data_IF_007100553066
#
_entry.id   IF_007100553066
#
_cell.length_a   1.000
_cell.length_b   1.000
_cell.length_c   1.000
_cell.angle_alpha   90.00
_cell.angle_beta   90.00
_cell.angle_gamma   90.00
#
_symmetry.space_group_name_H-M   'P 1'
#
loop_
_entity.id
_entity.type
_entity.pdbx_description
1 polymer ?
#
# COMPACT_ATOMS: atom_id res chain seq x y z
N UNK A 1 -4.11 5.27 -24.15
CA UNK A 1 -5.48 6.35 -23.98
C UNK A 1 -6.03 6.20 -22.64
N UNK A 2 -6.35 7.70 -22.49
CA UNK A 2 -6.60 7.56 -20.66
C UNK A 2 -8.43 7.59 -20.98
N UNK A 3 -8.60 6.85 -19.90
CA UNK A 3 -9.82 6.87 -19.80
C UNK A 3 -10.63 7.12 -18.62
N UNK A 4 -11.34 8.47 -18.21
CA UNK A 4 -11.96 8.67 -16.77
C UNK A 4 -13.24 8.31 -16.85
N UNK A 5 -14.13 7.03 -16.79
CA UNK A 5 -15.22 6.95 -17.43
C UNK A 5 -16.63 7.03 -16.26
N UNK A 6 -16.32 7.50 -14.65
CA UNK A 6 -17.60 7.72 -14.14
C UNK A 6 -16.95 7.85 -12.70
N UNK A 7 -17.29 8.89 -12.05
CA UNK A 7 -16.92 8.89 -10.08
C UNK A 7 -17.70 10.38 -9.61
N UNK A 8 -18.36 9.73 -8.43
CA UNK A 8 -18.95 10.34 -7.56
C UNK A 8 -17.86 11.59 -7.19
N UNK A 9 -18.33 12.96 -6.06
CA UNK A 9 -18.01 13.61 -5.37
C UNK A 9 -19.46 14.17 -4.64
N UNK A 10 -19.31 14.57 -3.26
CA UNK A 10 -20.54 15.12 -2.81
C UNK A 10 -21.78 15.47 -2.88
N UNK A 11 -22.68 14.37 -3.35
CA UNK A 11 -24.18 14.81 -3.99
C UNK A 11 -23.79 15.47 -5.22
N UNK A 12 -22.69 16.07 -6.13
CA UNK A 12 -22.82 16.66 -7.41
C UNK A 12 -21.78 15.60 -8.42
N UNK A 13 -22.28 15.11 -9.52
CA UNK A 13 -21.13 14.61 -10.34
C UNK A 13 -19.82 15.64 -10.88
N UNK A 14 -18.51 15.46 -10.67
CA UNK A 14 -17.58 16.13 -10.53
C UNK A 14 -17.75 16.61 -12.56
N UNK A 15 -17.33 18.27 -12.87
CA UNK A 15 -17.52 18.96 -13.81
C UNK A 15 -16.26 18.76 -14.69
N UNK A 16 -16.13 18.29 -16.11
CA UNK A 16 -15.27 17.91 -16.76
C UNK A 16 -14.17 18.94 -17.25
N UNK A 17 -13.21 18.48 -17.43
CA UNK A 17 -12.27 19.19 -18.00
C UNK A 17 -11.28 17.85 -19.30
N UNK A 18 -11.66 18.21 -20.33
CA UNK A 18 -10.97 17.54 -21.78
C UNK A 18 -10.53 15.95 -21.86
N UNK A 19 -11.39 15.80 -22.77
CA UNK A 19 -11.35 14.32 -23.55
C UNK A 19 -12.67 13.19 -22.77
N UNK A 20 -13.48 13.49 -22.65
CA UNK A 20 -14.52 12.39 -22.34
C UNK A 20 -16.15 12.72 -23.38
N UNK A 21 -16.31 11.24 -23.67
CA UNK A 21 -17.80 11.00 -24.67
C UNK A 21 -18.94 10.54 -23.40
N UNK A 22 -20.01 11.65 -23.91
CA UNK A 22 -21.85 11.77 -23.32
C UNK A 22 -21.74 11.01 -21.97
N UNK A 23 -22.45 11.87 -21.28
CA UNK A 23 -22.95 12.13 -19.83
C UNK A 23 -24.23 10.84 -19.61
N UNK A 24 -23.64 9.45 -19.61
CA UNK A 24 -24.34 8.36 -19.37
C UNK A 24 -24.88 8.62 -17.85
N UNK A 25 -26.47 8.64 -17.53
CA UNK A 25 -26.83 9.00 -15.97
C UNK A 25 -26.35 7.24 -15.34
N UNK A 26 -26.03 7.33 -13.87
CA UNK A 26 -25.65 6.09 -13.18
C UNK A 26 -27.08 5.43 -13.68
N UNK A 27 -26.81 4.15 -13.85
CA UNK A 27 -27.42 2.80 -13.72
C UNK A 27 -27.73 2.07 -12.75
N UNK A 28 -29.17 1.82 -12.40
CA UNK A 28 -29.69 1.30 -11.34
C UNK A 28 -28.81 0.15 -11.10
N UNK A 29 -28.22 0.40 -9.44
CA UNK A 29 -27.42 -0.41 -8.58
C UNK A 29 -26.03 -0.27 -8.87
N UNK A 30 -25.29 0.77 -9.72
CA UNK A 30 -24.27 1.43 -10.10
C UNK A 30 -23.94 1.87 -8.81
N UNK A 31 -22.54 1.52 -7.81
CA UNK A 31 -22.00 1.86 -6.80
C UNK A 31 -20.49 2.57 -7.17
N UNK A 32 -20.41 3.62 -6.15
CA UNK A 32 -18.86 4.45 -5.95
C UNK A 32 -18.49 4.45 -4.64
N UNK A 33 -17.59 4.48 -4.66
CA UNK A 33 -16.26 4.41 -3.25
C UNK A 33 -16.24 2.70 -2.87
N UNK A 34 -15.73 2.65 -1.47
CA UNK A 34 -15.07 1.84 -1.14
C UNK A 34 -16.02 1.36 -0.04
N UNK A 35 -17.39 1.51 0.05
CA UNK A 35 -18.33 1.02 0.94
C UNK A 35 -18.90 -0.06 0.50
N UNK A 36 -19.08 -0.32 -0.56
CA UNK A 36 -18.93 -1.23 -1.65
C UNK A 36 -18.47 -2.58 -1.88
N UNK A 37 -17.55 -2.64 -1.05
CA UNK A 37 -16.20 -3.29 -0.74
C UNK A 37 -16.75 -5.34 -0.92
N UNK A 38 -16.29 -5.76 -1.98
CA UNK A 38 -16.76 -7.05 -2.20
C UNK A 38 -16.38 -8.04 -1.06
N UNK A 39 -15.36 -7.85 -0.69
CA UNK A 39 -14.53 -8.76 -0.36
C UNK A 39 -14.96 -9.92 1.02
N UNK A 40 -16.12 -9.27 1.42
CA UNK A 40 -16.76 -9.70 2.73
C UNK A 40 -15.57 -9.56 4.32
N UNK A 41 -14.62 -8.55 3.66
CA UNK A 41 -13.81 -8.73 5.32
C UNK A 41 -13.44 -6.83 5.32
N UNK A 42 -13.89 -6.33 6.69
CA UNK A 42 -13.35 -5.09 7.01
C UNK A 42 -12.06 -4.60 6.18
N UNK A 43 -12.90 -3.06 6.04
CA UNK A 43 -11.65 -2.09 5.27
C UNK A 43 -10.26 -1.87 6.14
N UNK A 44 -9.11 -2.34 6.47
CA UNK A 44 -8.12 -1.87 6.70
C UNK A 44 -7.90 -2.89 7.90
N UNK A 45 -8.51 -4.31 7.63
CA UNK A 45 -8.45 -5.63 8.68
C UNK A 45 -8.93 -5.47 9.51
N UNK A 46 -7.83 -6.18 10.61
CA UNK A 46 -8.42 -5.98 12.47
C UNK A 46 -9.98 -6.66 12.42
N UNK A 47 -10.83 -6.49 13.71
CA UNK A 47 -11.82 -7.13 14.09
C UNK A 47 -12.37 -7.45 12.61
N UNK A 48 -13.20 -8.88 12.54
CA UNK A 48 -13.97 -9.29 11.69
C UNK A 48 -12.98 -9.64 10.36
N UNK A 49 -11.94 -9.51 10.41
CA UNK A 49 -11.20 -10.32 9.51
C UNK A 49 -11.12 -11.71 9.45
N UNK A 50 -11.20 -12.53 8.56
CA UNK A 50 -11.74 -13.86 8.17
C UNK A 50 -10.41 -14.26 8.26
N UNK A 51 -9.52 -14.36 7.71
CA UNK A 51 -8.33 -15.30 7.64
C UNK A 51 -7.11 -15.00 8.30
N UNK A 52 -7.55 -14.65 9.86
CA UNK A 52 -6.87 -14.60 10.80
C UNK A 52 -5.81 -15.97 11.45
N UNK A 53 -4.47 -15.99 11.37
CA UNK A 53 -4.17 -16.74 12.08
C UNK A 53 -3.76 -16.93 13.53
N UNK A 54 -3.72 -17.66 14.11
CA UNK A 54 -3.72 -17.64 16.16
C UNK A 54 -2.72 -18.70 16.65
N UNK A 55 -1.90 -19.25 15.34
CA UNK A 55 -0.81 -20.06 15.59
C UNK A 55 0.12 -20.24 13.95
N UNK A 56 1.04 -21.24 14.62
CA UNK A 56 2.36 -21.40 13.46
C UNK A 56 2.81 -22.17 13.58
N UNK A 57 4.05 -22.57 12.73
CA UNK A 57 5.14 -23.77 13.16
C UNK A 57 6.33 -23.28 13.76
N UNK A 58 6.36 -22.48 13.97
CA UNK A 58 7.54 -21.68 14.77
C UNK A 58 6.76 -20.61 15.66
N UNK A 59 6.74 -20.54 16.76
CA UNK A 59 6.43 -19.52 17.74
C UNK A 59 7.35 -18.48 18.18
N UNK A 60 7.30 -17.50 18.08
CA UNK A 60 9.18 -16.76 18.25
C UNK A 60 8.32 -15.47 19.08
N UNK A 61 9.27 -14.69 19.63
CA UNK A 61 9.30 -14.02 21.37
C UNK A 61 10.85 -13.07 20.88
N UNK A 62 11.64 -12.84 20.40
CA UNK A 62 12.88 -12.34 20.42
C UNK A 62 13.04 -12.11 18.75
N UNK A 63 14.04 -11.11 18.85
CA UNK A 63 14.51 -10.84 17.32
C UNK A 63 15.59 -12.70 17.21
N UNK A 64 16.18 -13.28 17.80
CA UNK A 64 17.32 -14.06 17.53
C UNK A 64 16.27 -15.34 17.08
N UNK A 65 14.95 -15.69 17.73
CA UNK A 65 13.99 -16.64 17.65
C UNK A 65 13.54 -16.40 16.41
N UNK A 66 13.18 -15.04 15.73
CA UNK A 66 12.48 -14.61 14.78
C UNK A 66 13.75 -15.27 13.26
N UNK A 67 14.63 -14.57 13.56
CA UNK A 67 15.86 -14.58 13.04
C UNK A 67 15.94 -16.04 12.60
N UNK A 68 16.12 -17.14 13.62
CA UNK A 68 16.40 -18.61 13.73
C UNK A 68 15.21 -19.07 13.12
N UNK A 69 14.03 -18.78 13.29
CA UNK A 69 12.81 -19.65 12.91
C UNK A 69 12.92 -18.99 11.46
N UNK A 70 13.17 -17.85 10.64
CA UNK A 70 12.77 -17.84 9.08
C UNK A 70 13.85 -18.42 8.47
N UNK A 71 15.07 -18.61 9.04
CA UNK A 71 16.22 -19.32 8.67
C UNK A 71 16.15 -20.94 8.29
N UNK A 72 15.52 -21.15 9.04
CA UNK A 72 14.81 -22.94 9.13
C UNK A 72 13.57 -22.80 8.27
N UNK A 73 13.52 -22.09 8.44
CA UNK A 73 11.82 -22.25 7.42
C UNK A 73 11.66 -23.25 6.51
N UNK A 74 10.81 -23.33 5.83
CA UNK A 74 10.36 -24.02 4.79
C UNK A 74 9.43 -24.07 4.06
N UNK A 75 9.12 -24.22 2.82
CA UNK A 75 8.05 -23.85 1.59
C UNK A 75 6.73 -24.01 2.56
N UNK A 76 5.76 -23.75 3.03
CA UNK A 76 4.37 -23.84 3.36
C UNK A 76 4.45 -23.05 4.87
N UNK A 77 5.85 -23.29 5.92
CA UNK A 77 5.60 -22.81 7.13
C UNK A 77 5.45 -21.75 7.37
N UNK A 78 4.54 -21.41 8.60
CA UNK A 78 4.11 -20.16 9.05
C UNK A 78 5.31 -19.91 10.41
N UNK A 79 6.04 -18.64 10.17
CA UNK A 79 6.36 -18.24 11.63
C UNK A 79 5.49 -17.01 12.23
N UNK A 80 4.87 -17.45 13.46
CA UNK A 80 4.41 -16.48 14.08
C UNK A 80 4.37 -15.90 15.43
N UNK A 81 4.39 -14.85 15.81
CA UNK A 81 4.31 -13.59 16.67
C UNK A 81 3.14 -13.85 17.52
N UNK A 82 3.21 -13.70 18.86
CA UNK A 82 2.02 -14.06 19.79
C UNK A 82 1.41 -12.42 19.96
N UNK A 83 0.58 -11.98 20.03
CA UNK A 83 -0.15 -10.54 19.88
C UNK A 83 0.31 -9.60 20.88
N UNK A 84 1.21 -9.91 22.49
CA UNK A 84 1.81 -9.17 23.32
C UNK A 84 3.11 -8.82 23.07
N UNK A 85 3.44 -9.79 22.51
CA UNK A 85 5.22 -9.85 21.87
C UNK A 85 5.77 -8.16 21.24
N UNK A 86 6.46 -7.75 21.61
CA UNK A 86 7.18 -7.14 21.00
C UNK A 86 9.17 -6.78 20.13
N UNK A 87 9.36 -6.99 19.51
CA UNK A 87 10.52 -7.40 18.51
C UNK A 87 11.02 -6.28 18.38
N UNK A 88 12.23 -5.84 18.54
CA UNK A 88 13.17 -4.65 18.52
C UNK A 88 14.55 -4.89 17.21
N UNK A 89 14.31 -4.20 15.82
CA UNK A 89 14.86 -4.48 14.85
C UNK A 89 16.30 -2.78 14.69
N UNK A 90 15.65 -1.66 16.07
CA UNK A 90 16.67 -1.31 16.08
C UNK A 90 18.29 -1.16 15.01
N UNK A 91 18.50 -0.55 14.61
CA UNK A 91 20.35 -0.95 13.68
C UNK A 91 20.60 -2.25 13.48
N UNK A 92 19.57 -3.37 13.08
CA UNK A 92 19.50 -4.41 12.41
C UNK A 92 19.16 -4.49 10.83
N UNK A 93 19.88 -5.42 10.50
CA UNK A 93 19.83 -5.60 8.99
C UNK A 93 18.35 -6.42 9.03
N UNK A 94 17.71 -5.83 7.44
CA UNK A 94 16.80 -6.17 7.01
C UNK A 94 16.72 -8.42 7.40
N UNK A 95 15.55 -8.59 7.68
CA UNK A 95 15.63 -10.16 7.72
C UNK A 95 14.66 -10.80 6.37
N UNK A 96 14.83 -11.73 5.97
CA UNK A 96 14.54 -12.65 4.64
C UNK A 96 13.49 -13.46 5.26
N UNK A 97 12.55 -13.00 4.52
CA UNK A 97 11.48 -14.68 4.65
C UNK A 97 11.55 -15.71 3.58
N UNK A 98 11.79 -16.52 3.64
CA UNK A 98 11.99 -17.63 2.37
C UNK A 98 10.67 -17.18 1.67
N UNK A 99 10.89 -17.97 0.58
CA UNK A 99 10.04 -18.09 -0.80
C UNK A 99 8.68 -19.42 0.19
N UNK A 100 7.14 -19.03 -0.17
CA UNK A 100 6.53 -19.29 0.59
C UNK A 100 6.12 -19.82 2.35
N UNK A 101 6.72 -18.99 2.43
CA UNK A 101 6.88 -18.72 3.97
C UNK A 101 5.24 -17.28 4.62
N UNK A 102 5.18 -17.91 5.50
CA UNK A 102 3.97 -16.46 6.27
C UNK A 102 4.70 -16.05 7.42
N UNK A 103 4.92 -15.28 7.59
CA UNK A 103 5.21 -13.71 8.61
C UNK A 103 3.95 -13.63 9.68
N UNK A 104 3.62 -14.20 10.62
CA UNK A 104 1.94 -13.83 10.92
C UNK A 104 1.69 -13.27 12.18
N UNK A 105 0.80 -13.21 12.68
CA UNK A 105 0.47 -12.66 14.22
C UNK A 105 -1.11 -12.31 14.24
N UNK A 106 -1.77 -12.13 15.43
CA UNK A 106 -3.10 -12.30 15.14
C UNK A 106 -4.18 -11.20 15.25
N UNK A 107 -4.17 -10.26 14.78
CA UNK A 107 -4.57 -8.78 14.74
C UNK A 107 -5.94 -9.03 14.47
N UNK A 108 -6.98 -8.48 14.99
CA UNK A 108 -8.18 -9.37 15.15
C UNK A 108 -8.79 -10.09 15.98
N UNK A 109 -8.30 -10.98 15.70
CA UNK A 109 -8.87 -12.26 16.50
C UNK A 109 -8.28 -12.00 18.19
N UNK A 110 -9.83 -11.93 18.72
CA UNK A 110 -10.53 -11.99 20.25
C UNK A 110 -10.18 -10.59 20.73
N UNK A 111 -10.11 -9.19 20.15
CA UNK A 111 -9.56 -8.09 20.42
C UNK A 111 -7.78 -7.86 20.35
N UNK A 112 -7.04 -8.86 19.61
CA UNK A 112 -5.80 -8.94 19.36
C UNK A 112 -5.29 -7.66 18.52
N UNK A 113 -4.49 -6.77 19.00
CA UNK A 113 -3.74 -6.23 17.92
C UNK A 113 -2.93 -6.70 16.97
N UNK A 114 -2.40 -7.95 17.32
CA UNK A 114 -1.15 -8.34 16.64
C UNK A 114 0.46 -7.60 17.59
N UNK A 115 1.12 -8.83 16.97
CA UNK A 115 2.78 -8.37 18.28
C UNK A 115 3.13 -7.39 17.01
N UNK A 116 3.98 -6.92 18.07
CA UNK A 116 4.83 -5.92 16.90
C UNK A 116 6.10 -6.09 17.03
N UNK A 117 6.69 -5.43 15.62
CA UNK A 117 7.61 -5.61 15.08
C UNK A 117 8.23 -4.64 14.91
N UNK A 118 9.39 -3.28 14.87
CA UNK A 118 9.81 -2.38 15.56
C UNK A 118 11.07 -1.58 15.39
N UNK A 119 11.52 -0.50 14.64
CA UNK A 119 12.87 0.22 14.93
C UNK A 119 12.60 1.72 15.47
N UNK A 120 13.29 1.83 16.28
CA UNK A 120 13.50 3.45 17.04
C UNK A 120 14.85 3.83 16.09
N UNK A 121 15.56 3.18 15.69
CA UNK A 121 16.66 3.94 15.06
C UNK A 121 16.48 4.23 13.52
N UNK A 122 16.73 5.49 13.63
CA UNK A 122 16.79 5.87 11.99
C UNK A 122 17.44 5.47 10.73
N UNK A 123 18.63 4.99 11.63
CA UNK A 123 19.85 3.90 10.83
C UNK A 123 19.48 2.62 10.21
N UNK A 124 18.56 2.26 10.18
CA UNK A 124 17.68 0.92 10.31
C UNK A 124 17.49 0.88 8.95
N UNK A 125 18.09 0.36 7.77
CA UNK A 125 17.86 0.75 6.28
C UNK A 125 16.32 -0.31 5.88
N UNK A 126 15.89 -1.41 6.50
CA UNK A 126 14.39 -1.65 6.45
C UNK A 126 13.84 -2.89 7.69
N UNK A 127 13.03 -3.52 7.56
CA UNK A 127 12.54 -4.66 8.37
C UNK A 127 12.26 -5.88 8.00
N UNK A 128 12.08 -5.96 6.28
CA UNK A 128 11.94 -7.17 5.56
C UNK A 128 11.88 -7.47 4.43
N UNK A 129 12.53 -8.65 3.88
CA UNK A 129 12.34 -8.66 2.61
C UNK A 129 12.37 -9.84 1.84
N UNK A 130 11.10 -9.82 1.27
CA UNK A 130 10.97 -11.25 1.04
C UNK A 130 12.16 -11.88 -0.06
N UNK A 131 12.47 -13.28 0.51
CA UNK A 131 13.58 -14.32 -0.14
C UNK A 131 13.01 -15.09 -1.66
N UNK A 132 11.73 -14.84 -2.07
CA UNK A 132 10.89 -15.82 -2.76
C UNK A 132 9.65 -15.83 -3.20
N UNK A 133 9.16 -16.58 -3.60
CA UNK A 133 8.01 -15.82 -4.60
C UNK A 133 7.17 -16.39 -3.02
N UNK A 134 5.67 -15.91 -3.66
CA UNK A 134 4.41 -16.41 -2.82
C UNK A 134 5.04 -16.13 -0.96
N UNK A 135 5.73 -15.02 -0.46
CA UNK A 135 5.92 -14.74 1.13
C UNK A 135 4.91 -14.06 1.28
N UNK A 136 3.82 -14.64 2.59
CA UNK A 136 2.98 -13.50 3.15
C UNK A 136 3.04 -12.72 4.30
N UNK A 137 3.02 -12.07 4.56
CA UNK A 137 2.82 -11.53 6.08
C UNK A 137 1.39 -10.60 6.29
N UNK A 138 1.16 -11.29 7.44
CA UNK A 138 -0.43 -11.29 8.11
C UNK A 138 -0.68 -10.71 9.40
N UNK A 139 -1.71 -9.85 9.93
CA UNK A 139 -2.31 -9.97 11.18
C UNK A 139 -1.18 -9.55 12.10
N UNK A 140 0.71 -8.40 11.72
CA UNK A 140 1.18 -7.58 12.56
C UNK A 140 0.95 -6.17 12.70
N UNK A 141 1.92 -5.62 13.82
CA UNK A 141 2.08 -4.35 13.49
C UNK A 141 3.60 -4.12 13.41
N UNK A 142 3.33 -3.18 12.38
CA UNK A 142 5.27 -3.10 11.91
C UNK A 142 5.36 -1.75 11.66
N UNK A 143 6.30 -1.06 12.62
CA UNK A 143 6.26 0.15 12.76
C UNK A 143 8.05 0.26 12.80
N UNK A 144 8.07 1.17 11.76
CA UNK A 144 9.98 1.93 11.05
C UNK A 144 10.02 3.20 12.16
N UNK A 145 11.09 3.75 11.78
CA UNK A 145 11.56 4.45 13.00
C UNK A 145 11.63 6.05 12.54
N UNK A 146 10.66 6.11 11.56
CA UNK A 146 10.55 8.02 11.22
C UNK A 146 9.33 7.87 11.07
N UNK A 147 8.51 9.18 11.38
CA UNK A 147 7.09 9.05 11.57
C UNK A 147 6.60 10.65 11.51
N UNK A 148 7.59 11.97 10.78
CA UNK A 148 7.66 13.24 10.86
C UNK A 148 7.87 13.34 9.18
N UNK A 149 7.70 14.65 9.05
CA UNK A 149 7.71 15.37 7.57
C UNK A 149 9.18 16.05 7.26
N UNK A 150 10.34 15.68 8.30
CA UNK A 150 11.30 16.28 8.11
C UNK A 150 11.88 15.44 6.88
N UNK A 151 12.95 15.80 5.98
CA UNK A 151 13.73 15.83 5.05
C UNK A 151 15.35 14.65 5.60
N UNK A 152 15.04 13.51 6.04
CA UNK A 152 15.87 12.90 6.41
C UNK A 152 16.75 12.34 5.67
N UNK A 153 18.35 11.82 5.42
CA UNK A 153 19.31 11.01 4.78
C UNK A 153 19.15 10.08 4.51
N UNK A 154 18.28 9.45 5.72
CA UNK A 154 18.37 8.04 6.13
C UNK A 154 17.23 7.28 5.30
N UNK A 155 16.94 6.07 4.62
CA UNK A 155 16.39 5.34 4.06
C UNK A 155 16.17 3.96 4.65
N UNK A 156 14.31 3.84 4.85
CA UNK A 156 13.92 2.81 5.49
C UNK A 156 13.07 2.25 5.02
N UNK A 157 12.65 0.85 4.55
CA UNK A 157 11.54 0.63 3.71
C UNK A 157 10.85 -0.57 5.13
N UNK A 158 9.38 -0.90 5.14
CA UNK A 158 8.84 -1.63 6.05
C UNK A 158 9.37 -3.77 5.50
N UNK A 159 8.74 -3.19 4.44
CA UNK A 159 8.67 -4.55 3.51
C UNK A 159 8.74 -4.73 1.99
N UNK A 160 10.26 -5.12 1.67
CA UNK A 160 10.27 -5.27 0.32
C UNK A 160 10.11 -6.18 -0.60
N UNK A 161 9.74 -6.40 -1.61
CA UNK A 161 9.78 -7.31 -2.79
C UNK A 161 10.50 -7.28 -4.13
N UNK A 162 10.75 -8.10 -4.68
CA UNK A 162 11.42 -8.24 -6.04
C UNK A 162 10.83 -9.97 -6.88
N UNK A 163 9.87 -10.18 -6.16
CA UNK A 163 8.94 -11.72 -6.16
C UNK A 163 7.64 -11.54 -6.65
N UNK A 164 7.53 -12.95 -7.37
CA UNK A 164 6.13 -13.18 -7.77
C UNK A 164 5.12 -13.64 -6.20
N UNK A 165 4.03 -12.94 -6.96
CA UNK A 165 3.06 -13.82 -5.34
C UNK A 165 3.30 -13.02 -3.85
N UNK A 166 3.74 -11.41 -3.41
CA UNK A 166 3.71 -11.35 -2.02
C UNK A 166 2.72 -10.82 -1.62
N UNK A 167 2.11 -11.51 -0.50
CA UNK A 167 1.06 -10.83 -0.19
C UNK A 167 1.12 -10.22 1.44
N UNK A 168 0.51 -8.94 1.58
CA UNK A 168 0.56 -8.50 2.59
C UNK A 168 -1.15 -7.61 3.29
N UNK A 169 -1.03 -8.33 4.38
CA UNK A 169 -2.46 -8.40 4.60
C UNK A 169 -3.07 -8.15 5.97
N UNK A 170 -4.15 -7.56 6.67
CA UNK A 170 -4.41 -7.71 7.91
C UNK A 170 -3.42 -6.94 9.00
N UNK A 171 -2.22 -6.10 8.16
CA UNK A 171 -1.31 -5.72 9.43
C UNK A 171 -1.47 -4.20 9.67
N UNK A 172 -0.86 -3.30 10.49
CA UNK A 172 -0.80 -1.92 10.68
C UNK A 172 0.66 -1.89 10.19
N UNK A 173 0.84 -0.84 9.82
CA UNK A 173 2.11 -0.41 9.07
C UNK A 173 2.59 1.21 9.06
N UNK A 174 3.44 1.63 9.32
CA UNK A 174 3.48 2.56 9.99
C UNK A 174 5.47 3.03 9.81
N UNK A 175 5.59 4.46 10.11
CA UNK A 175 6.85 5.45 10.20
C UNK A 175 7.51 4.66 9.21
N UNK A 176 7.83 4.87 7.83
CA UNK A 176 8.79 4.08 7.29
C UNK A 176 9.15 5.78 6.60
N UNK A 177 10.80 5.96 6.20
CA UNK A 177 10.93 7.12 6.03
C UNK A 177 10.98 6.99 4.48
N UNK A 178 11.15 5.77 3.67
CA UNK A 178 10.69 5.82 2.13
C UNK A 178 9.66 5.19 2.11
N UNK A 179 9.00 3.76 1.98
CA UNK A 179 7.28 3.38 2.04
C UNK A 179 7.23 2.38 3.10
N UNK A 180 6.14 2.28 3.10
CA UNK A 180 5.48 0.81 4.27
C UNK A 180 5.49 -0.76 3.76
N UNK A 181 5.03 -0.42 2.56
CA UNK A 181 5.47 -1.51 1.66
C UNK A 181 6.33 -1.18 0.07
N UNK A 182 6.93 -1.72 -0.12
CA UNK A 182 8.08 -1.30 -1.41
C UNK A 182 7.63 -2.74 -2.41
N UNK A 183 7.31 -2.53 -3.81
CA UNK A 183 7.49 -3.82 -4.93
C UNK A 183 8.52 -3.14 -6.09
N UNK A 184 9.55 -3.96 -6.29
CA UNK A 184 10.93 -3.16 -7.32
C UNK A 184 10.38 -3.74 -8.15
N UNK A 185 11.80 -3.55 -9.64
CA UNK A 185 11.53 -4.91 -10.30
C UNK A 185 11.33 -5.85 -10.04
N UNK A 186 10.44 -6.79 -10.98
CA UNK A 186 10.72 -8.54 -10.70
C UNK A 186 9.60 -8.60 -10.22
N UNK A 187 8.90 -7.74 -9.24
CA UNK A 187 7.35 -8.08 -7.90
C UNK A 187 6.86 -8.23 -9.48
N UNK A 188 5.50 -9.04 -9.47
CA UNK A 188 4.28 -9.27 -9.96
C UNK A 188 3.59 -9.96 -9.44
N UNK A 189 1.94 -9.99 -9.01
CA UNK A 189 1.07 -10.02 -8.45
C UNK A 189 0.91 -10.13 -7.50
N UNK A 190 1.54 -8.90 -6.69
CA UNK A 190 1.60 -8.43 -5.59
C UNK A 190 0.19 -8.27 -4.82
N UNK A 191 0.05 -8.14 -3.54
CA UNK A 191 -1.11 -7.59 -3.22
C UNK A 191 -1.54 -7.16 -1.78
N UNK A 192 -1.60 -6.13 -1.39
CA UNK A 192 -1.63 -5.45 -0.35
C UNK A 192 -3.12 -5.15 -0.46
N UNK A 193 -3.48 -5.93 0.92
CA UNK A 193 -4.96 -5.84 0.97
C UNK A 193 -5.61 -5.57 2.65
N UNK A 194 -6.20 -4.61 3.02
CA UNK A 194 -6.67 -5.22 4.68
C UNK A 194 -5.75 -4.78 5.43
N UNK A 195 -4.88 -3.68 5.17
CA UNK A 195 -3.78 -3.13 6.22
C UNK A 195 -4.68 -1.52 6.65
N UNK A 196 -3.93 -1.10 7.45
CA UNK A 196 -4.11 0.08 8.22
C UNK A 196 -2.86 0.70 7.53
N UNK A 197 -2.37 1.63 6.64
CA UNK A 197 -1.11 2.20 6.63
C UNK A 197 -1.33 3.75 7.02
N UNK A 198 0.04 4.03 7.66
CA UNK A 198 -0.15 5.49 8.21
C UNK A 198 1.92 6.20 8.69
N UNK A 199 1.41 7.35 8.49
CA UNK A 199 2.40 7.94 9.19
C UNK A 199 3.48 7.75 8.16
N UNK A 200 4.00 7.42 7.02
CA UNK A 200 4.47 7.21 6.01
C UNK A 200 5.46 8.88 5.73
N UNK A 201 5.83 9.72 6.12
CA UNK A 201 5.38 11.36 5.98
C UNK A 201 6.55 11.85 5.19
N UNK A 202 7.76 11.36 5.34
CA UNK A 202 8.93 11.67 4.80
C UNK A 202 8.90 13.22 3.95
N UNK A 203 9.41 14.15 3.98
CA UNK A 203 9.17 15.35 2.95
C UNK A 203 10.40 14.14 1.65
N UNK A 204 9.54 14.29 0.54
CA UNK A 204 10.27 14.28 -1.06
C UNK A 204 10.24 12.65 -0.62
N UNK A 205 10.05 11.61 0.12
CA UNK A 205 9.06 10.04 -0.13
C UNK A 205 7.98 10.06 0.83
N UNK A 206 8.30 8.96 1.54
CA UNK A 206 6.79 8.76 2.63
C UNK A 206 5.74 7.83 1.37
N UNK A 207 5.55 6.93 1.41
CA UNK A 207 4.63 6.57 0.78
C UNK A 207 4.32 5.20 1.58
N UNK A 208 2.54 4.89 1.62
CA UNK A 208 2.48 3.97 2.27
C UNK A 208 2.62 2.52 0.99
N UNK A 209 2.04 2.39 -0.36
CA UNK A 209 2.77 1.56 -1.05
C UNK A 209 3.82 2.14 -2.02
N UNK A 210 4.66 1.41 -2.06
CA UNK A 210 5.27 2.25 -3.17
C UNK A 210 6.05 1.12 -4.36
N UNK A 211 5.79 1.74 -5.73
CA UNK A 211 5.93 0.52 -6.74
C UNK A 211 7.19 1.40 -7.92
N UNK A 212 8.10 0.57 -7.97
CA UNK A 212 9.51 0.72 -8.93
C UNK A 212 9.75 -0.19 -9.91
N UNK A 213 8.88 -0.76 -10.45
CA UNK A 213 9.04 -1.64 -12.00
C UNK A 213 8.28 -3.27 -11.54
N UNK A 214 7.07 -3.03 -10.97
CA UNK A 214 6.30 -4.37 -10.56
C UNK A 214 4.80 -4.19 -10.63
N UNK A 215 4.12 -5.18 -10.64
CA UNK A 215 2.64 -5.02 -10.48
C UNK A 215 1.98 -5.38 -9.30
N UNK A 216 1.11 -4.60 -8.91
CA UNK A 216 0.42 -4.69 -7.67
C UNK A 216 -0.99 -4.65 -7.72
N UNK A 217 -2.01 -5.33 -6.53
CA UNK A 217 -3.06 -5.06 -6.33
C UNK A 217 -3.47 -4.78 -5.13
N UNK A 218 -3.53 -2.95 -5.08
CA UNK A 218 -4.06 -2.70 -3.81
C UNK A 218 -5.44 -2.52 -3.46
N UNK A 219 -6.38 -3.46 -2.27
CA UNK A 219 -7.69 -3.70 -2.22
C UNK A 219 -7.88 -3.41 -0.41
N UNK A 220 -8.88 -2.91 -0.22
CA UNK A 220 -9.89 -2.47 0.80
C UNK A 220 -8.83 -2.00 2.05
N UNK A 221 -7.62 -1.56 1.64
CA UNK A 221 -6.62 -0.58 2.74
C UNK A 221 -7.45 0.45 3.20
N UNK A 222 -6.71 0.89 4.66
CA UNK A 222 -6.84 2.16 5.58
C UNK A 222 -5.95 2.37 5.01
N UNK A 223 -5.51 4.20 4.71
CA UNK A 223 -4.40 5.00 4.33
C UNK A 223 -4.66 6.22 5.31
N UNK A 224 -3.66 6.54 6.07
CA UNK A 224 -3.55 7.90 6.72
C UNK A 224 -2.76 8.70 6.70
N UNK A 225 -2.32 10.03 6.97
CA UNK A 225 -1.25 10.32 7.10
C UNK A 225 0.35 9.97 6.65
N UNK A 226 -0.32 9.13 4.94
CA UNK A 226 1.32 9.34 4.14
C UNK A 226 1.63 10.65 3.61
N UNK A 227 2.51 10.68 3.10
CA UNK A 227 2.81 11.88 1.85
C UNK A 227 2.09 11.27 0.50
N UNK A 228 2.45 10.25 -0.19
CA UNK A 228 1.72 9.75 -0.89
C UNK A 228 0.83 8.21 -0.23
N UNK A 229 -0.06 7.75 -0.04
CA UNK A 229 -0.86 6.53 0.32
C UNK A 229 -0.35 5.18 -1.07
N UNK A 230 -0.39 6.03 -2.35
CA UNK A 230 0.32 4.95 -3.15
C UNK A 230 1.23 5.64 -3.92
N UNK A 231 2.78 5.58 -4.68
CA UNK A 231 3.53 5.74 -5.33
C UNK A 231 3.93 4.84 -6.45
N UNK A 232 3.83 5.36 -7.56
CA UNK A 232 4.60 4.22 -8.50
C UNK A 232 5.78 5.24 -9.45
N UNK A 233 7.11 4.99 -9.61
CA UNK A 233 7.97 5.57 -10.34
C UNK A 233 7.77 5.67 -11.81
N UNK A 234 6.89 4.82 -12.32
CA UNK A 234 6.34 4.94 -13.76
C UNK A 234 7.39 4.51 -14.57
N UNK A 235 8.26 3.64 -14.19
CA UNK A 235 9.08 3.13 -14.99
C UNK A 235 7.98 1.91 -15.41
N UNK A 236 8.72 1.58 -16.67
CA UNK A 236 8.29 0.46 -17.21
C UNK A 236 8.07 -1.02 -16.82
N UNK A 237 6.89 -1.51 -17.20
CA UNK A 237 6.86 -2.86 -16.20
C UNK A 237 6.29 -2.22 -14.87
N UNK A 238 5.99 -1.12 -14.33
CA UNK A 238 4.91 -0.53 -13.33
C UNK A 238 4.04 -0.72 -13.76
N UNK A 239 2.98 -1.06 -12.82
CA UNK A 239 1.84 -0.77 -12.96
C UNK A 239 0.59 -1.78 -11.85
N UNK A 240 -0.46 -0.44 -11.34
CA UNK A 240 -1.15 -1.18 -10.13
C UNK A 240 -3.02 -1.23 -10.41
N UNK A 241 -3.66 -2.28 -10.40
CA UNK A 241 -5.35 -1.51 -9.51
C UNK A 241 -5.12 -1.48 -8.15
N UNK A 242 -5.87 -0.10 -7.77
CA UNK A 242 -6.43 0.45 -6.61
C UNK A 242 -7.31 0.32 -6.39
N UNK A 243 -8.52 -0.45 -5.36
CA UNK A 243 -9.86 -0.79 -5.36
C UNK A 243 -10.51 -0.79 -4.01
N UNK A 244 -11.83 -0.01 -3.54
CA UNK A 244 -11.95 -0.37 -2.43
C UNK A 244 -11.10 0.46 -1.01
N UNK A 245 -9.89 1.11 -1.17
CA UNK A 245 -9.23 1.60 -0.34
C UNK A 245 -9.87 3.01 0.22
N UNK A 246 -9.86 3.38 1.24
CA UNK A 246 -10.27 4.30 2.18
C UNK A 246 -8.99 5.28 2.63
N UNK A 247 -8.83 6.46 1.76
CA UNK A 247 -8.02 7.50 1.98
C UNK A 247 -8.21 8.48 2.71
N UNK A 248 -8.28 8.65 4.38
CA UNK A 248 -8.36 9.56 4.72
C UNK A 248 -7.76 11.22 5.24
N UNK A 249 -7.70 11.70 5.68
CA UNK A 249 -7.95 13.28 5.63
C UNK A 249 -6.21 13.92 5.35
N UNK A 250 -5.39 12.95 5.96
CA UNK A 250 -3.90 13.86 6.79
C UNK A 250 -3.02 13.56 5.91
N UNK A 251 -3.16 13.51 4.45
CA UNK A 251 -1.88 13.26 3.39
C UNK A 251 -1.13 14.66 3.46
N UNK A 252 -0.08 14.97 3.68
CA UNK A 252 0.65 15.83 3.10
C UNK A 252 1.75 16.10 1.74
N UNK A 253 0.97 15.00 0.88
CA UNK A 253 1.32 15.27 -0.49
C UNK A 253 -0.10 14.60 -1.47
N UNK A 254 -0.33 14.61 -2.62
CA UNK A 254 -1.16 13.36 -3.08
C UNK A 254 -1.06 12.40 -2.80
N UNK A 255 -2.33 11.96 -2.90
CA UNK A 255 -2.73 10.33 -2.67
C UNK A 255 -2.21 9.58 -2.89
N UNK A 256 -2.66 9.36 -4.70
CA UNK A 256 -2.01 8.21 -5.69
C UNK A 256 -1.82 9.05 -6.88
N UNK A 257 -0.38 8.14 -6.70
CA UNK A 257 0.59 9.02 -7.60
C UNK A 257 0.91 7.75 -8.76
N UNK A 258 1.31 7.88 -10.37
CA UNK A 258 2.31 7.78 -11.07
C UNK A 258 3.23 8.99 -11.63
N UNK A 259 4.68 8.72 -11.72
CA UNK A 259 5.55 9.53 -12.27
C UNK A 259 5.46 9.29 -13.44
N UNK A 260 6.08 10.48 -14.11
CA UNK A 260 6.34 9.93 -15.76
C UNK A 260 7.84 9.89 -16.06
N UNK A 261 8.13 9.79 -17.51
CA UNK A 261 9.66 9.90 -17.41
C UNK A 261 10.38 11.53 -17.48
N UNK A 262 9.61 12.55 -17.23
CA UNK A 262 10.13 13.88 -16.64
C UNK A 262 10.76 13.77 -14.87
N UNK A 263 9.71 13.22 -14.30
CA UNK A 263 10.34 12.20 -12.84
C UNK A 263 11.69 11.87 -12.65
N UNK A 264 11.55 11.14 -13.76
CA UNK A 264 12.82 9.75 -14.04
C UNK A 264 13.93 10.25 -14.38
N UNK A 265 13.72 11.86 -15.45
CA UNK A 265 14.79 12.41 -16.54
C UNK A 265 15.51 11.57 -17.53
N UNK A 266 14.46 10.29 -18.03
CA UNK A 266 14.57 9.34 -18.65
C UNK A 266 14.34 9.75 -20.15
N UNK A 267 14.34 11.06 -20.40
CA UNK A 267 13.70 11.47 -21.67
C UNK A 267 12.47 10.90 -22.30
N UNK A 268 11.76 10.20 -21.73
CA UNK A 268 10.43 9.85 -22.41
C UNK A 268 9.08 10.57 -21.51
N UNK A 269 7.94 10.01 -22.12
CA UNK A 269 6.96 10.85 -21.78
C UNK A 269 5.73 9.57 -20.68
N UNK A 270 6.82 7.87 -20.50
CA UNK A 270 6.27 6.45 -19.50
C UNK A 270 5.84 7.11 -18.44
N UNK A 271 4.20 6.79 -18.10
CA UNK A 271 3.84 6.75 -16.79
C UNK A 271 3.18 5.37 -16.39
N UNK A 272 4.56 4.01 -16.54
CA UNK A 272 4.23 2.97 -16.00
C UNK A 272 3.55 2.11 -17.46
N UNK A 273 3.39 0.83 -17.14
CA UNK A 273 2.04 0.00 -18.12
C UNK A 273 0.97 0.51 -18.12
N UNK A 274 0.26 0.65 -16.77
CA UNK A 274 -1.11 0.40 -16.64
C UNK A 274 -1.59 1.07 -14.89
N UNK A 275 -2.91 1.58 -15.23
CA UNK A 275 -3.20 1.83 -13.93
C UNK A 275 -4.68 1.38 -13.64
N UNK A 276 -5.24 0.96 -12.86
CA UNK A 276 -6.91 1.05 -12.46
C UNK A 276 -7.75 1.59 -11.39
N UNK A 277 -7.51 2.44 -11.46
CA UNK A 277 -8.25 3.29 -9.83
C UNK A 277 -9.42 3.23 -9.60
N UNK A 278 -10.29 2.15 -9.03
CA UNK A 278 -11.44 2.71 -8.65
C UNK A 278 -12.45 1.96 -7.31
N UNK A 279 -13.45 2.25 -7.36
CA UNK A 279 -14.42 2.52 -6.52
C UNK A 279 -13.52 2.32 -4.88
N UNK A 280 -12.77 3.49 -4.84
CA UNK A 280 -11.69 4.41 -3.44
C UNK A 280 -12.57 5.20 -3.30
N UNK A 281 -12.28 5.47 -1.82
CA UNK A 281 -12.88 6.47 -1.08
C UNK A 281 -11.95 7.71 -0.55
N UNK A 282 -11.39 8.85 -1.49
CA UNK A 282 -10.66 9.45 -1.16
C UNK A 282 -11.05 10.81 0.05
N UNK A 283 -11.28 10.99 1.30
CA UNK A 283 -11.50 11.39 2.00
C UNK A 283 -10.77 12.88 2.08
N UNK A 284 -9.68 13.06 1.56
CA UNK A 284 -8.71 14.39 1.87
C UNK A 284 -9.21 15.47 0.55
N UNK A 285 -9.72 16.57 1.19
CA UNK A 285 -9.97 17.94 0.48
C UNK A 285 -9.12 18.87 0.16
N UNK A 286 -7.79 19.13 0.88
CA UNK A 286 -6.49 19.98 0.58
C UNK A 286 -5.94 19.34 0.08
N UNK A 287 -5.50 18.20 -0.37
CA UNK A 287 -4.64 17.79 -1.61
C UNK A 287 -5.23 17.05 -2.36
N UNK A 288 -3.97 16.70 -3.72
CA UNK A 288 -4.60 16.06 -5.01
C UNK A 288 -4.79 14.71 -4.64
N UNK A 289 -5.98 14.21 -4.89
CA UNK A 289 -6.22 12.45 -5.09
C UNK A 289 -5.50 12.11 -5.96
N UNK A 290 -5.47 12.14 -6.96
CA UNK A 290 -4.87 11.36 -7.87
C UNK A 290 -3.85 12.56 -8.84
N UNK A 291 -2.75 11.99 -9.24
CA UNK A 291 -1.68 12.73 -9.91
C UNK A 291 -1.05 11.55 -11.07
N UNK A 292 -0.85 11.77 -11.97
CA UNK A 292 -0.65 11.37 -13.03
C UNK A 292 0.58 12.41 -14.00
N UNK A 293 2.10 12.02 -14.30
CA UNK A 293 2.68 12.80 -14.80
C UNK A 293 3.46 12.19 -16.06
N UNK A 294 2.39 11.33 -16.92
CA UNK A 294 3.05 11.46 -18.41
C UNK A 294 1.77 10.25 -18.66
N UNK A 295 2.53 9.50 -19.99
CA UNK A 295 1.27 8.83 -20.85
C UNK A 295 1.76 7.38 -20.18
N UNK A 296 0.79 6.37 -19.73
CA UNK A 296 0.69 4.36 -19.49
C UNK A 296 1.05 4.07 -21.10
N UNK A 297 1.52 3.28 -20.90
CA UNK A 297 2.04 2.21 -22.03
C UNK A 297 0.71 1.66 -22.58
N UNK A 298 -0.11 1.25 -21.84
CA UNK A 298 -1.07 0.29 -21.94
C UNK A 298 -2.37 1.08 -21.60
N UNK A 299 -2.28 1.55 -20.59
CA UNK A 299 -3.86 2.69 -20.48
C UNK A 299 -3.92 3.21 -18.85
N UNK A 300 -4.64 3.91 -18.72
CA UNK A 300 -5.30 4.42 -17.39
C UNK A 300 -6.53 4.60 -17.24
N UNK A 301 -6.87 3.65 -16.06
CA UNK A 301 -8.62 3.42 -16.04
C UNK A 301 -8.64 4.53 -14.34
N UNK A 302 -9.54 5.38 -14.87
CA UNK A 302 -10.06 6.17 -13.25
C UNK A 302 -11.80 6.10 -13.37
N UNK A 303 -12.33 4.93 -12.34
CA UNK A 303 -14.05 5.08 -12.39
C UNK A 303 -14.70 4.78 -11.53
N UNK A 304 -15.84 4.98 -11.18
CA UNK A 304 -16.51 4.85 -9.43
C UNK A 304 -16.01 4.59 -8.35
N UNK A 305 -15.18 5.96 -7.94
CA UNK A 305 -14.23 6.45 -7.31
C UNK A 305 -15.27 7.70 -6.11
N UNK A 306 -14.77 7.55 -5.41
CA UNK A 306 -15.88 8.81 -4.01
C UNK A 306 -15.06 9.60 -3.78
N UNK A 307 -15.07 11.47 -4.26
CA UNK A 307 -14.16 11.81 -3.60
C UNK A 307 -14.84 13.16 -2.86
N UNK A 308 -14.40 13.68 -1.65
CA UNK A 308 -14.80 14.49 -0.66
C UNK A 308 -14.60 15.90 -0.98
N UNK A 309 -13.43 15.94 -1.84
CA UNK A 309 -12.74 17.46 -2.42
C UNK A 309 -14.32 18.03 -3.19
N UNK A 310 -14.19 19.40 -3.05
CA UNK A 310 -15.00 20.03 -3.72
C UNK A 310 -14.25 20.74 -5.05
N UNK A 311 -13.18 21.00 -4.85
CA UNK A 311 -12.44 21.67 -6.20
C UNK A 311 -11.98 20.16 -7.04
N UNK A 312 -12.67 20.49 -8.57
CA UNK A 312 -12.37 19.25 -9.31
C UNK A 312 -10.68 19.37 -9.85
N UNK A 313 -10.05 20.34 -9.38
CA UNK A 313 -8.59 20.83 -9.65
C UNK A 313 -7.59 19.97 -8.50
N UNK A 314 -8.61 19.50 -7.41
CA UNK A 314 -8.16 18.84 -6.46
C UNK A 314 -8.43 17.16 -6.61
N UNK A 315 -8.88 16.51 -7.61
CA UNK A 315 -9.19 15.48 -7.98
C UNK A 315 -8.13 14.23 -8.72
N UNK A 316 -7.93 14.91 -10.20
CA UNK A 316 -6.78 14.29 -10.93
C UNK A 316 -6.72 15.45 -11.35
N UNK A 317 -5.14 15.52 -11.30
CA UNK A 317 -4.41 15.90 -12.81
C UNK A 317 -3.41 14.97 -13.01
N UNK A 318 -3.52 15.54 -14.55
CA UNK A 318 -3.12 14.39 -15.82
C UNK A 318 -1.80 15.14 -16.61
#
# INVERSE_FOLDING_TARGET
>A
MKTIERSSSGGVMLPRTALWEDELPATEGETFGAEDNPTGNPIGGGPDYSDILVAGDHTVTSYDELEAALSASRAGDVVFVPADVQIDMSRRSELIIPGDVTLASSRGSEGSEGGLIFSDALDTPGLFRAGGDCVRITGLRVRGPFDDRDRVDRSSNGIETTHFGTEIDNCEIWAFSVAATRFNTGASRGYVHHNYIHHNQRGGLGYGVGINGGSVLIEANLFDWCRHHIASSGAPGSGYEARYNVCLEHANGHLFDMHGGRDRGDATDIAGDWMNIHHNTFKAEEVRSLVIRGVSSQGAKIHHNWFYSPEPSNIVRV
#
